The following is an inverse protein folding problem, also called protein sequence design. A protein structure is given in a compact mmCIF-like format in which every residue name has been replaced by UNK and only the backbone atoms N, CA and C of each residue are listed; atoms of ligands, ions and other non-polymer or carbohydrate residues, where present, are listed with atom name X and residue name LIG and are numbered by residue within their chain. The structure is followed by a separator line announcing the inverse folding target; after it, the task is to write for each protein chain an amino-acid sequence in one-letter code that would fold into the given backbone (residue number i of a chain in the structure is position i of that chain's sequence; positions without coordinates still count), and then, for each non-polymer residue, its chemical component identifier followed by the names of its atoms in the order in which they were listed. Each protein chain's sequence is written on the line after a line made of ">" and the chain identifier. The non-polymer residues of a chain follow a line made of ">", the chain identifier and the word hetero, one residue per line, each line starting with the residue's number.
data_IF_868028359797
#
_entry.id   IF_868028359797
#
_cell.length_a   1.000
_cell.length_b   1.000
_cell.length_c   1.000
_cell.angle_alpha   90.00
_cell.angle_beta   90.00
_cell.angle_gamma   90.00
#
_symmetry.space_group_name_H-M   'P 1'
#
loop_
_entity.id
_entity.type
_entity.pdbx_description
1 polymer ?
#
# COMPACT_ATOMS: atom_id res chain seq x y z
N UNK A 1 6.28 -21.43 6.51
CA UNK A 1 6.75 -19.90 6.23
C UNK A 1 6.31 -19.50 4.70
N UNK A 2 5.86 -20.16 3.69
CA UNK A 2 5.60 -19.69 2.39
C UNK A 2 3.76 -18.67 2.63
N UNK A 3 3.24 -19.15 3.65
CA UNK A 3 1.73 -18.98 3.96
C UNK A 3 2.11 -17.57 4.35
N UNK A 4 2.67 -17.33 5.71
CA UNK A 4 2.69 -15.98 6.20
C UNK A 4 3.24 -15.54 5.55
N UNK A 5 3.78 -15.68 3.94
CA UNK A 5 4.54 -14.37 3.03
C UNK A 5 3.75 -14.51 2.12
N UNK A 6 2.12 -15.70 1.45
CA UNK A 6 0.93 -15.26 0.62
C UNK A 6 0.29 -14.60 1.55
N UNK A 7 -0.12 -14.78 2.54
CA UNK A 7 -1.42 -13.95 2.94
C UNK A 7 -0.94 -12.50 2.82
N UNK A 8 0.18 -11.58 3.08
CA UNK A 8 0.26 -10.37 2.95
C UNK A 8 -0.10 -10.20 1.12
N UNK A 9 0.71 -11.06 0.00
CA UNK A 9 0.61 -10.81 -0.76
C UNK A 9 -0.86 -11.11 -1.64
N UNK A 10 -1.97 -11.88 -0.89
CA UNK A 10 -3.39 -12.30 -1.92
C UNK A 10 -3.80 -10.56 -0.88
N UNK A 11 -3.90 -10.26 0.45
CA UNK A 11 -4.12 -9.08 0.91
C UNK A 11 -4.02 -7.94 -0.17
N UNK A 12 -2.19 -7.82 -0.42
CA UNK A 12 -1.95 -6.59 -1.71
C UNK A 12 -2.88 -6.66 -3.00
N UNK A 13 -2.79 -8.11 -3.46
CA UNK A 13 -3.83 -8.11 -5.00
C UNK A 13 -5.00 -7.77 -4.65
N UNK A 14 -6.03 -8.19 -3.39
CA UNK A 14 -7.38 -7.68 -2.89
C UNK A 14 -7.44 -6.35 -2.77
N UNK A 15 -6.54 -5.46 -2.68
CA UNK A 15 -6.55 -4.23 -2.44
C UNK A 15 -6.12 -3.35 -3.48
N UNK A 16 -4.89 -3.96 -4.14
CA UNK A 16 -4.53 -2.91 -5.15
C UNK A 16 -5.57 -3.21 -6.69
N UNK A 17 -6.02 -4.18 -6.82
CA UNK A 17 -6.84 -4.13 -8.26
C UNK A 17 -7.79 -3.26 -8.08
N UNK A 18 -8.19 -3.57 -7.07
CA UNK A 18 -9.32 -1.95 -7.33
C UNK A 18 -9.18 -0.79 -7.47
N UNK A 19 -8.18 -0.43 -6.86
CA UNK A 19 -7.77 0.58 -6.20
C UNK A 19 -6.75 1.26 -7.63
N UNK A 20 -6.06 0.31 -7.94
CA UNK A 20 -5.32 0.29 -9.57
C UNK A 20 -6.45 0.79 -10.42
N UNK A 21 -7.33 0.26 -10.78
CA UNK A 21 -8.59 0.31 -11.84
C UNK A 21 -9.20 1.87 -10.92
N UNK A 22 -9.41 2.55 -10.17
CA UNK A 22 -9.80 3.62 -9.69
C UNK A 22 -8.53 4.62 -10.09
N UNK A 23 -7.10 4.59 -9.85
CA UNK A 23 -6.62 5.47 -10.46
C UNK A 23 -6.28 5.55 -11.47
N UNK A 24 -6.40 4.73 -12.32
CA UNK A 24 -6.03 5.11 -13.59
C UNK A 24 -6.97 5.27 -14.77
N UNK A 25 -8.60 4.90 -13.97
CA UNK A 25 -9.51 5.57 -14.69
C UNK A 25 -10.30 7.27 -14.32
N UNK A 26 -8.91 7.65 -13.62
CA UNK A 26 -8.43 8.78 -13.26
C UNK A 26 -9.97 9.08 -11.91
N UNK A 27 -10.86 8.48 -11.02
CA UNK A 27 -11.28 8.29 -10.19
C UNK A 27 -10.16 8.42 -8.78
N UNK A 28 -8.67 8.47 -8.67
CA UNK A 28 -7.95 8.57 -7.36
C UNK A 28 -8.21 9.72 -6.51
N UNK A 29 -8.50 11.00 -6.94
CA UNK A 29 -8.94 11.72 -6.31
C UNK A 29 -10.43 11.43 -5.00
N UNK A 30 -10.80 10.92 -5.73
CA UNK A 30 -12.55 10.90 -5.19
C UNK A 30 -12.62 9.61 -4.31
N UNK A 31 -11.78 8.65 -5.26
CA UNK A 31 -12.06 7.20 -3.88
C UNK A 31 -11.03 6.52 -3.03
N UNK A 32 -9.84 6.81 -3.55
CA UNK A 32 -8.50 6.82 -2.72
C UNK A 32 -8.04 7.68 -1.87
N UNK A 33 -7.83 8.87 -2.37
CA UNK A 33 -7.06 10.49 -2.13
C UNK A 33 -8.36 11.09 -1.06
N UNK A 34 -9.59 10.88 -1.80
CA UNK A 34 -11.04 11.47 -0.61
C UNK A 34 -10.79 12.89 -0.85
N UNK A 35 -9.97 13.30 -1.78
CA UNK A 35 -9.89 14.54 -2.25
C UNK A 35 -9.11 15.55 -0.77
N UNK A 36 -8.16 14.82 0.03
CA UNK A 36 -7.05 15.03 0.67
C UNK A 36 -5.64 15.46 -0.09
N UNK A 37 -5.39 14.74 -0.95
CA UNK A 37 -4.30 14.98 -1.88
C UNK A 37 -4.25 16.36 -3.23
N UNK A 38 -3.79 17.14 -2.96
CA UNK A 38 -3.19 17.92 -4.01
C UNK A 38 -3.67 17.46 -5.37
N UNK A 39 -4.40 17.88 -6.54
CA UNK A 39 -4.56 16.87 -7.65
C UNK A 39 -3.41 17.37 -8.67
N UNK A 40 -2.92 16.58 -9.20
CA UNK A 40 -1.76 16.50 -10.06
C UNK A 40 -2.45 14.61 -10.98
N UNK A 41 -2.37 14.83 -12.00
CA UNK A 41 -2.42 13.65 -13.11
C UNK A 41 -1.54 12.89 -13.38
N UNK A 42 -0.14 13.86 -13.82
CA UNK A 42 1.10 13.16 -13.55
C UNK A 42 1.70 12.45 -12.37
N UNK A 43 1.60 12.72 -11.32
CA UNK A 43 1.75 12.39 -9.95
C UNK A 43 1.02 11.35 -9.65
N UNK A 44 -0.34 11.09 -9.62
CA UNK A 44 -1.57 9.92 -10.08
C UNK A 44 -1.17 9.00 -10.51
N UNK A 45 -0.93 9.04 -11.78
CA UNK A 45 -0.57 8.10 -12.68
C UNK A 45 1.02 7.70 -12.32
N UNK A 46 1.53 8.09 -11.74
CA UNK A 46 3.11 7.70 -11.26
C UNK A 46 3.10 6.58 -9.81
N UNK A 47 1.92 6.84 -8.69
CA UNK A 47 1.52 6.36 -8.15
C UNK A 47 0.80 4.71 -8.46
N UNK A 48 0.21 4.98 -9.27
CA UNK A 48 -0.91 4.12 -9.78
C UNK A 48 0.49 3.03 -10.51
N UNK A 49 1.28 3.85 -11.11
CA UNK A 49 1.90 2.65 -11.90
C UNK A 49 3.13 2.37 -10.93
N UNK A 50 3.12 2.67 -9.81
CA UNK A 50 4.02 1.88 -8.53
C UNK A 50 3.52 1.32 -8.16
N UNK A 51 1.88 1.37 -7.71
CA UNK A 51 1.26 0.39 -7.12
C UNK A 51 0.50 -0.55 -8.08
N UNK A 52 0.28 -1.00 -9.24
CA UNK A 52 0.46 -1.88 -10.43
C UNK A 52 1.94 -2.46 -10.74
N UNK A 53 2.67 -2.02 -10.28
CA UNK A 53 3.82 -3.31 -9.97
C UNK A 53 4.06 -3.51 -8.56
N UNK A 54 3.71 -3.19 -7.57
CA UNK A 54 3.32 -3.94 -6.50
C UNK A 54 2.71 -4.84 -6.74
N UNK A 55 1.48 -4.52 -7.63
CA UNK A 55 0.09 -5.61 -7.95
C UNK A 55 1.11 -6.77 -8.81
N UNK A 56 1.39 -6.84 -9.52
CA UNK A 56 2.44 -7.72 -10.30
C UNK A 56 3.13 -8.18 -9.71
N UNK A 57 4.24 -7.58 -8.81
CA UNK A 57 4.98 -8.61 -8.40
C UNK A 57 4.22 -9.03 -7.08
N UNK A 58 3.25 -8.86 -6.50
CA UNK A 58 2.11 -9.69 -5.38
C UNK A 58 1.50 -10.91 -6.00
N UNK A 59 1.79 -11.16 -7.08
CA UNK A 59 1.15 -12.50 -7.88
C UNK A 59 1.89 -13.29 -8.29
N UNK A 60 3.06 -12.27 -8.84
CA UNK A 60 4.45 -13.23 -8.94
C UNK A 60 4.86 -14.11 -7.07
N UNK A 61 4.92 -13.06 -6.27
CA UNK A 61 5.30 -13.52 -4.54
C UNK A 61 4.54 -14.86 -4.23
N UNK A 62 3.08 -14.71 -4.88
CA UNK A 62 2.04 -16.13 -4.66
C UNK A 62 3.20 -17.19 -5.25
N UNK A 63 3.49 -17.19 -6.34
CA UNK A 63 4.15 -18.32 -6.65
C UNK A 63 5.80 -18.40 -6.02
N UNK A 64 6.16 -17.80 -5.82
CA UNK A 64 7.81 -17.23 -5.18
C UNK A 64 8.11 -16.33 -3.95
N UNK A 65 7.26 -16.74 -2.90
CA UNK A 65 7.03 -16.04 -1.43
C UNK A 65 8.44 -14.97 -1.28
N UNK A 66 9.62 -16.23 -1.16
CA UNK A 66 11.14 -15.82 -0.48
C UNK A 66 11.67 -14.67 -1.20
N UNK A 67 11.48 -15.22 -2.73
CA UNK A 67 12.02 -14.10 -3.49
C UNK A 67 11.41 -12.71 -3.99
N UNK A 68 9.99 -12.45 -3.32
CA UNK A 68 9.69 -11.38 -3.62
C UNK A 68 9.25 -10.36 -2.11
N UNK A 69 9.78 -10.90 -1.16
CA UNK A 69 9.90 -10.53 0.14
C UNK A 69 10.34 -9.73 0.66
N UNK A 70 11.44 -8.85 0.07
CA UNK A 70 11.56 -7.26 0.16
C UNK A 70 10.96 -6.27 -0.39
N UNK A 71 9.75 -6.84 -0.94
CA UNK A 71 8.88 -6.16 -1.81
C UNK A 71 7.97 -5.53 -0.49
N UNK A 72 7.61 -6.57 0.57
CA UNK A 72 6.82 -6.69 1.80
C UNK A 72 7.40 -5.42 2.67
N UNK A 73 8.54 -5.92 2.45
CA UNK A 73 9.71 -4.31 3.79
C UNK A 73 9.69 -3.13 2.80
N UNK A 74 9.84 -3.20 2.18
CA UNK A 74 9.93 -1.58 1.26
C UNK A 74 8.27 -1.30 1.33
N UNK A 75 7.39 -1.76 1.33
CA UNK A 75 6.15 -1.15 1.11
C UNK A 75 5.86 -0.72 3.09
N UNK A 76 5.86 -1.49 4.02
CA UNK A 76 6.05 -1.20 4.82
C UNK A 76 7.00 0.20 5.71
N UNK A 77 8.27 0.68 4.73
CA UNK A 77 8.89 1.58 5.00
C UNK A 77 8.29 2.67 4.23
N UNK A 78 7.94 2.91 2.88
CA UNK A 78 7.41 3.86 2.37
C UNK A 78 5.84 4.46 2.79
N UNK A 79 5.36 3.51 3.28
CA UNK A 79 3.87 3.55 3.88
C UNK A 79 4.27 4.48 5.51
N UNK A 80 4.65 3.73 6.07
CA UNK A 80 5.36 4.38 7.22
C UNK A 80 5.41 5.99 7.25
N UNK A 81 6.82 6.14 5.91
CA UNK A 81 7.23 7.32 5.67
C UNK A 81 6.08 8.22 5.31
N UNK A 82 4.83 8.04 4.62
CA UNK A 82 4.27 8.64 4.12
C UNK A 82 2.92 9.04 5.24
N UNK A 83 2.73 8.03 6.48
CA UNK A 83 1.49 8.48 7.65
C UNK A 83 2.32 9.43 8.42
N UNK A 84 3.59 9.53 8.75
CA UNK A 84 4.34 10.14 9.45
C UNK A 84 4.60 11.71 9.01
N UNK A 85 4.88 11.34 7.99
CA UNK A 85 5.12 13.26 6.30
C UNK A 85 3.63 13.73 6.16
N UNK A 86 2.53 12.93 5.50
CA UNK A 86 1.60 13.32 5.47
C UNK A 86 -0.05 13.62 6.18
N UNK A 87 0.26 12.15 6.77
CA UNK A 87 -1.09 12.15 7.48
C UNK A 87 -1.14 12.44 8.94
N UNK A 88 0.20 12.23 9.50
CA UNK A 88 0.28 13.16 10.93
C UNK A 88 0.26 14.23 10.76
N UNK A 89 1.08 15.56 10.24
CA UNK A 89 0.75 16.65 10.53
C UNK A 89 -0.89 17.22 9.69
N UNK A 90 -1.44 16.42 9.16
CA UNK A 90 -2.50 16.62 8.34
C UNK A 90 -3.75 16.66 9.36
N UNK A 91 -3.74 15.42 10.34
CA UNK A 91 -4.04 15.22 11.53
C UNK A 91 -4.03 16.38 12.78
N UNK A 92 -3.44 16.70 12.83
CA UNK A 92 -2.74 17.60 13.88
C UNK A 92 -3.31 18.88 13.32
N UNK A 93 -3.26 19.19 12.36
CA UNK A 93 -3.58 20.62 11.31
C UNK A 93 -5.18 20.48 11.25
N UNK A 94 -6.07 19.41 11.69
CA UNK A 94 -7.31 19.32 11.65
C UNK A 94 -7.59 19.44 9.80
N UNK A 95 -6.49 18.78 9.01
CA UNK A 95 -6.88 18.85 7.64
C UNK A 95 -7.77 17.58 6.87
N UNK A 96 -8.21 17.57 5.49
CA UNK A 96 -8.82 16.57 5.44
C UNK A 96 -8.04 15.78 5.17
N UNK A 97 -8.53 14.00 5.78
CA UNK A 97 -7.84 12.89 5.68
C UNK A 97 -8.37 12.03 5.05
N UNK A 98 -7.35 11.19 3.69
CA UNK A 98 -7.70 10.00 3.11
C UNK A 98 -7.66 9.28 3.82
N UNK A 99 -9.07 8.99 4.77
CA UNK A 99 -9.29 7.82 5.94
C UNK A 99 -9.26 6.48 5.16
N UNK A 100 -9.70 6.42 3.92
CA UNK A 100 -9.46 4.71 3.86
C UNK A 100 -7.87 4.11 3.62
N UNK A 101 -7.31 5.18 2.53
CA UNK A 101 -5.78 4.65 2.49
C UNK A 101 -5.03 4.54 3.57
N UNK A 102 -5.17 5.83 4.50
CA UNK A 102 -4.96 6.17 5.50
C UNK A 102 -4.81 4.86 6.76
N UNK A 103 -5.89 4.37 6.80
CA UNK A 103 -6.58 3.31 7.48
C UNK A 103 -5.75 1.70 6.61
N UNK A 104 -5.81 1.87 5.54
CA UNK A 104 -5.03 0.74 4.97
C UNK A 104 -3.71 0.43 5.27
N UNK A 105 -2.95 1.72 5.31
CA UNK A 105 -1.60 1.75 4.87
C UNK A 105 -1.52 1.55 7.06
N UNK A 106 -2.13 1.90 7.74
CA UNK A 106 -1.48 1.78 9.63
C UNK A 106 -1.73 0.20 9.44
N UNK A 107 -2.85 -0.25 8.91
CA UNK A 107 -2.92 -2.00 8.86
C UNK A 107 -2.35 -2.57 8.49
N UNK A 108 -1.38 -2.29 7.47
CA UNK A 108 -0.47 -3.16 6.47
C UNK A 108 0.91 -2.75 7.50
N UNK A 109 0.99 -1.01 7.83
CA UNK A 109 2.43 -1.02 8.34
C UNK A 109 2.75 -2.01 9.86
N UNK A 110 1.10 -2.12 10.41
CA UNK A 110 1.41 -2.79 11.28
C UNK A 110 1.14 -4.67 11.75
N UNK A 111 1.00 -5.04 11.20
CA UNK A 111 0.68 -6.63 10.08
C UNK A 111 1.58 -6.62 8.97
N UNK A 112 1.90 -6.50 8.44
CA UNK A 112 3.02 -7.15 7.10
C UNK A 112 4.60 -7.17 8.17
N UNK A 113 5.49 -6.14 9.18
CA UNK A 113 6.14 -6.82 9.79
C UNK A 113 5.80 -8.03 11.30
N UNK A 114 4.87 -8.23 11.09
CA UNK A 114 4.27 -9.65 12.08
C UNK A 114 4.83 -10.82 11.33
N UNK A 115 3.94 -10.44 10.01
CA UNK A 115 3.94 -11.78 8.98
C UNK A 115 5.40 -11.81 8.29
N UNK A 116 6.50 -10.85 8.09
CA UNK A 116 7.85 -11.23 7.92
C UNK A 116 8.57 -11.73 9.10
N UNK A 117 8.16 -11.23 10.63
CA UNK A 117 8.91 -12.31 11.36
C UNK A 117 8.38 -13.73 11.95
N UNK A 118 7.03 -13.97 11.47
CA UNK A 118 7.11 -15.38 11.52
C UNK A 118 7.29 -15.89 10.15
N UNK A 119 7.25 -15.32 9.33
CA UNK A 119 8.39 -16.09 8.12
C UNK A 119 9.74 -16.47 8.02
N UNK A 120 10.45 -15.31 8.90
CA UNK A 120 12.11 -15.30 8.65
C UNK A 120 12.63 -15.67 9.92
N UNK A 121 11.99 -14.77 11.26
CA UNK A 121 13.13 -14.53 12.41
C UNK A 121 12.53 -15.72 13.68
N UNK A 122 11.70 -16.59 13.43
CA UNK A 122 10.42 -16.99 14.07
C UNK A 122 11.34 -18.39 14.19
#
# INVERSE_FOLDING_TARGET
>A
MDLWLQIPYALNIAILVPVCFAMFAGRGQLTVFQGAVASSRGLELLVASLWLSILAASVAGIFYPVLFAPLLAMQVIYKTVWLLTFVGPAASAKARLPTGIAACFAGIVLTWPVFLWLAFLR
#
